data_IF_702156072717
#
_entry.id   IF_702156072717
#
_cell.length_a   1.000
_cell.length_b   1.000
_cell.length_c   1.000
_cell.angle_alpha   90.00
_cell.angle_beta   90.00
_cell.angle_gamma   90.00
#
_symmetry.space_group_name_H-M   'P 1'
#
loop_
_entity.id
_entity.type
_entity.pdbx_description
1 polymer ?
#
# COMPACT_ATOMS: atom_id res chain seq x y z
N UNK A 1 10.23 -10.62 -15.99
CA UNK A 1 9.66 -10.51 -14.57
C UNK A 1 10.60 -10.24 -13.99
N UNK A 2 10.77 -9.16 -13.33
CA UNK A 2 11.31 -8.83 -12.45
C UNK A 2 10.81 -9.50 -10.96
N UNK A 3 11.75 -10.08 -10.44
CA UNK A 3 11.65 -11.15 -9.21
C UNK A 3 11.33 -10.05 -7.88
N UNK A 4 11.66 -9.23 -7.92
CA UNK A 4 11.42 -8.14 -6.40
C UNK A 4 10.22 -7.08 -6.64
N UNK A 5 9.17 -7.49 -7.98
CA UNK A 5 7.87 -6.92 -8.38
C UNK A 5 7.29 -7.35 -8.40
N UNK A 6 6.18 -8.65 -7.21
CA UNK A 6 5.01 -9.22 -7.67
C UNK A 6 4.15 -8.79 -7.54
N UNK A 7 2.88 -8.78 -7.99
CA UNK A 7 1.72 -7.85 -8.26
C UNK A 7 0.66 -9.13 -7.03
N UNK A 8 0.81 -10.35 -7.31
CA UNK A 8 0.60 -11.78 -6.01
C UNK A 8 0.87 -11.16 -4.66
N UNK A 9 2.50 -10.98 -4.57
CA UNK A 9 2.40 -10.42 -3.46
C UNK A 9 2.35 -8.95 -2.61
N UNK A 10 1.92 -8.56 -3.74
CA UNK A 10 1.40 -7.12 -3.18
C UNK A 10 0.06 -7.00 -3.15
N UNK A 11 -0.74 -7.79 -3.83
CA UNK A 11 -2.05 -7.72 -3.72
C UNK A 11 -2.94 -8.47 -2.28
N UNK A 12 -1.89 -10.05 -1.72
CA UNK A 12 -2.09 -10.38 -0.56
C UNK A 12 -1.54 -9.50 0.30
N UNK A 13 -0.53 -8.75 0.73
CA UNK A 13 -0.10 -8.00 1.68
C UNK A 13 -1.29 -6.74 1.50
N UNK A 14 -1.45 -6.56 0.87
CA UNK A 14 -2.49 -5.05 0.40
C UNK A 14 -3.87 -5.62 1.76
N UNK A 15 -4.36 -6.44 0.89
CA UNK A 15 -5.38 -7.19 1.65
C UNK A 15 -5.48 -7.94 3.02
N UNK A 16 -4.17 -7.97 3.57
CA UNK A 16 -4.00 -8.88 4.63
C UNK A 16 -3.69 -7.38 5.83
N UNK A 17 -2.29 -7.06 5.88
CA UNK A 17 -1.90 -6.26 6.53
C UNK A 17 -1.94 -4.61 5.98
N UNK A 18 -2.48 -4.37 5.20
CA UNK A 18 -2.87 -2.84 4.30
C UNK A 18 -4.13 -2.66 4.79
N UNK A 19 -4.72 -3.37 5.15
CA UNK A 19 -6.45 -3.22 5.47
C UNK A 19 -6.68 -3.62 6.74
N UNK A 20 -5.41 -4.30 7.88
CA UNK A 20 -5.59 -4.81 8.96
C UNK A 20 -5.93 -3.00 10.37
N UNK A 21 -6.90 -3.56 11.06
CA UNK A 21 -7.88 -4.23 11.31
C UNK A 21 -9.19 -3.90 10.12
N UNK A 22 -9.84 -5.19 9.85
CA UNK A 22 -10.73 -4.85 9.00
C UNK A 22 -11.81 -3.84 9.00
N UNK A 23 -12.02 -3.53 10.11
CA UNK A 23 -13.51 -3.10 10.32
C UNK A 23 -13.15 -2.16 12.09
N UNK A 24 -13.09 -0.61 11.58
CA UNK A 24 -12.42 -0.32 9.81
C UNK A 24 -10.99 -0.14 9.68
N UNK A 25 -10.68 -0.31 8.83
CA UNK A 25 -8.97 -0.33 8.70
C UNK A 25 -8.15 1.04 8.90
N UNK A 26 -7.49 0.58 9.83
CA UNK A 26 -6.33 1.80 10.59
C UNK A 26 -5.79 2.43 9.25
N UNK A 27 -6.10 2.21 8.15
CA UNK A 27 -4.99 3.34 7.22
C UNK A 27 -6.43 4.55 6.94
N UNK A 28 -7.39 4.12 7.09
CA UNK A 28 -8.43 5.13 6.20
C UNK A 28 -8.97 6.27 7.40
N UNK A 29 -8.68 6.15 8.19
CA UNK A 29 -8.45 6.92 9.59
C UNK A 29 -7.14 7.64 9.79
N UNK A 30 -6.27 6.72 9.32
CA UNK A 30 -4.82 7.50 9.01
C UNK A 30 -4.56 8.19 8.42
N UNK A 31 -5.11 7.98 7.30
CA UNK A 31 -5.05 9.03 5.91
C UNK A 31 -6.34 10.06 6.33
N UNK A 32 -7.14 10.67 6.78
CA UNK A 32 -7.96 11.33 7.59
C UNK A 32 -7.51 11.95 8.30
N UNK A 33 -6.87 11.32 9.28
CA UNK A 33 -5.90 12.72 10.09
C UNK A 33 -4.96 13.50 9.52
N UNK A 34 -4.14 12.74 8.58
CA UNK A 34 -3.21 13.22 7.78
C UNK A 34 -3.80 14.19 7.29
N UNK A 35 -4.72 14.49 6.43
CA UNK A 35 -5.63 15.30 5.55
C UNK A 35 -6.08 16.57 6.68
N UNK A 36 -6.53 16.20 7.85
CA UNK A 36 -6.80 17.24 8.82
C UNK A 36 -5.23 17.91 9.38
N UNK A 37 -4.35 17.43 9.11
CA UNK A 37 -3.21 18.38 9.57
C UNK A 37 -2.23 17.49 10.70
N UNK A 38 -2.48 16.50 10.63
CA UNK A 38 -2.05 15.25 11.99
C UNK A 38 -1.85 16.15 12.86
N UNK A 39 -2.69 16.40 13.28
CA UNK A 39 -2.19 17.26 15.23
C UNK A 39 -2.73 16.15 16.08
N UNK A 40 -1.78 16.44 16.76
CA UNK A 40 -1.47 15.29 17.74
C UNK A 40 -0.99 13.79 17.53
N UNK A 41 -0.49 13.56 15.94
CA UNK A 41 0.19 12.37 15.38
C UNK A 41 1.50 12.03 16.29
N UNK A 42 1.27 11.05 16.98
CA UNK A 42 2.79 10.31 17.63
C UNK A 42 3.46 9.70 16.84
N UNK A 43 4.47 9.31 17.11
CA UNK A 43 5.48 8.80 15.88
C UNK A 43 5.16 6.73 15.71
N UNK A 44 4.62 6.37 17.09
CA UNK A 44 3.44 5.61 16.75
C UNK A 44 2.71 5.45 15.52
N UNK A 45 1.85 6.67 15.56
CA UNK A 45 0.75 6.58 14.74
C UNK A 45 1.51 7.02 13.24
N UNK A 46 2.49 7.15 12.77
CA UNK A 46 2.77 7.92 11.45
C UNK A 46 3.60 6.07 11.57
N UNK A 47 3.98 5.63 12.36
CA UNK A 47 4.54 4.08 11.84
C UNK A 47 3.44 3.21 11.32
N UNK A 48 2.49 3.27 12.19
CA UNK A 48 0.98 2.55 11.80
C UNK A 48 0.32 2.85 10.45
N UNK A 49 0.95 4.49 10.08
CA UNK A 49 0.67 4.53 8.75
C UNK A 49 1.48 4.34 7.32
N UNK A 50 2.55 4.24 8.27
CA UNK A 50 3.09 3.65 6.97
C UNK A 50 3.61 2.18 7.26
N UNK A 51 3.22 0.90 7.94
CA UNK A 51 3.00 -0.05 8.06
C UNK A 51 1.86 -0.67 6.83
N UNK A 52 0.74 0.17 7.40
CA UNK A 52 -0.74 -0.47 6.78
C UNK A 52 -0.23 0.45 5.23
N UNK A 53 -0.05 1.42 5.05
CA UNK A 53 0.47 2.28 3.51
C UNK A 53 1.06 1.01 2.34
N UNK A 54 2.30 0.39 3.34
CA UNK A 54 3.52 0.12 2.43
C UNK A 54 3.05 -1.15 1.37
N UNK A 55 2.25 -1.92 1.70
CA UNK A 55 1.42 -2.48 1.23
C UNK A 55 1.18 -2.15 -0.38
N UNK A 56 0.28 -1.15 -0.25
CA UNK A 56 -0.59 -0.40 -1.47
C UNK A 56 0.46 0.30 -1.97
N UNK A 57 1.25 0.76 -1.77
CA UNK A 57 2.45 1.47 -2.33
C UNK A 57 3.39 -0.03 -3.05
N UNK A 58 3.46 -0.52 -2.69
CA UNK A 58 4.09 -1.96 -3.10
C UNK A 58 3.68 -2.48 -4.44
N UNK A 59 1.86 -2.63 -4.01
CA UNK A 59 1.23 -3.04 -5.04
C UNK A 59 0.96 -1.97 -6.38
N UNK A 60 0.61 -0.88 -6.03
CA UNK A 60 0.88 -0.18 -7.18
C UNK A 60 2.15 0.01 -8.33
N UNK A 61 3.38 -0.07 -7.38
CA UNK A 61 4.19 0.10 -8.02
C UNK A 61 4.53 -1.33 -9.15
N UNK A 62 4.47 -2.56 -8.36
CA UNK A 62 4.13 -3.85 -8.66
C UNK A 62 3.38 -3.99 -10.39
N UNK A 63 1.89 -3.34 -10.22
CA UNK A 63 1.49 -3.64 -11.20
C UNK A 63 1.35 -2.47 -11.87
N UNK A 64 2.26 -1.00 -12.11
CA UNK A 64 2.41 -0.58 -13.42
C UNK A 64 3.83 -1.33 -13.68
N UNK A 65 4.78 -1.60 -13.48
CA UNK A 65 5.57 -2.39 -13.71
C UNK A 65 5.67 -4.08 -14.70
N UNK A 66 4.37 -4.58 -13.96
CA UNK A 66 3.47 -5.37 -14.90
C UNK A 66 3.18 -5.16 -16.23
N UNK A 67 1.96 -4.04 -15.62
CA UNK A 67 1.51 -3.82 -17.42
C UNK A 67 2.47 -3.22 -18.47
N UNK A 68 3.47 -2.24 -17.77
CA UNK A 68 4.59 -2.05 -19.03
C UNK A 68 5.10 -3.15 -19.24
N UNK A 69 5.68 -3.81 -19.03
CA UNK A 69 6.33 -5.65 -19.42
C UNK A 69 5.18 -6.11 -20.38
N UNK A 70 4.25 -6.14 -19.87
CA UNK A 70 2.88 -7.18 -20.73
C UNK A 70 3.08 -6.38 -22.17
N UNK A 71 2.81 -4.64 -22.52
CA UNK A 71 2.89 -4.12 -23.38
C UNK A 71 4.14 -4.45 -24.46
N UNK A 72 5.38 -4.33 -23.87
CA UNK A 72 6.50 -4.46 -24.40
C UNK A 72 6.75 -6.01 -25.06
N UNK A 73 6.08 -6.88 -24.29
CA UNK A 73 5.77 -7.85 -24.91
C UNK A 73 5.10 -8.28 -25.92
N UNK A 74 3.98 -7.39 -26.57
CA UNK A 74 3.01 -7.42 -27.95
C UNK A 74 3.55 -6.90 -28.41
N UNK A 75 4.55 -5.72 -28.61
CA UNK A 75 4.71 -4.70 -29.50
C UNK A 75 5.96 -5.72 -30.07
#
# INVERSE_FOLDING_TARGET
>A
MNKIFDVRLGLMASLTLGLAPFTPPHIIGKIQWVMGGAVGMKPMDWFDLFLHGLPWVYLIISAIIYFKEKQKAKA
#
